data_IF_559891802173
#
_entry.id   IF_559891802173
#
_cell.length_a   1.000
_cell.length_b   1.000
_cell.length_c   1.000
_cell.angle_alpha   90.00
_cell.angle_beta   90.00
_cell.angle_gamma   90.00
#
_symmetry.space_group_name_H-M   'P 1'
#
loop_
_entity.id
_entity.type
_entity.pdbx_description
1 polymer ?
#
# COMPACT_ATOMS: atom_id res chain seq x y z
N UNK A 1 13.84 56.79 -54.60
CA UNK A 1 14.12 57.25 -53.29
C UNK A 1 12.89 56.02 -52.28
N UNK A 2 12.80 54.84 -51.66
CA UNK A 2 11.88 54.42 -50.95
C UNK A 2 12.14 53.74 -49.31
N UNK A 3 11.63 54.31 -48.40
CA UNK A 3 11.89 53.82 -47.38
C UNK A 3 11.46 52.18 -47.24
N UNK A 4 12.32 51.20 -46.32
CA UNK A 4 11.81 50.30 -45.58
C UNK A 4 10.80 50.41 -44.38
N UNK A 5 9.57 49.46 -44.80
CA UNK A 5 8.65 49.33 -43.68
C UNK A 5 9.30 48.87 -42.05
N UNK A 6 9.05 49.19 -41.05
CA UNK A 6 9.35 48.85 -40.07
C UNK A 6 8.70 47.24 -39.52
N UNK A 7 8.94 46.02 -39.29
CA UNK A 7 8.35 45.61 -38.47
C UNK A 7 8.88 45.32 -37.36
N UNK A 8 7.66 45.14 -36.81
CA UNK A 8 6.41 45.06 -35.16
C UNK A 8 7.07 43.58 -35.42
N UNK A 9 7.95 43.72 -34.17
CA UNK A 9 8.21 42.35 -33.43
C UNK A 9 7.60 41.68 -32.75
N UNK A 10 6.54 41.13 -32.96
CA UNK A 10 5.37 40.69 -31.52
C UNK A 10 5.83 40.13 -30.10
N UNK A 11 5.83 40.41 -28.84
CA UNK A 11 6.49 40.39 -27.86
C UNK A 11 5.46 38.75 -27.52
N UNK A 12 5.89 37.73 -27.18
CA UNK A 12 5.70 36.58 -27.23
C UNK A 12 4.75 36.85 -25.49
N UNK A 13 3.53 36.65 -25.27
CA UNK A 13 2.92 36.54 -23.99
C UNK A 13 3.76 34.74 -23.27
N UNK A 14 4.44 35.00 -22.40
CA UNK A 14 4.70 34.20 -21.36
C UNK A 14 3.32 33.96 -21.26
N UNK A 15 2.46 32.92 -21.31
CA UNK A 15 1.71 32.44 -20.75
C UNK A 15 2.13 31.54 -19.65
N UNK A 16 2.19 32.51 -18.05
CA UNK A 16 2.42 31.93 -16.99
C UNK A 16 0.91 31.06 -16.07
N UNK A 17 0.76 29.78 -16.71
CA UNK A 17 -0.15 29.03 -15.85
C UNK A 17 0.89 28.65 -15.00
N UNK A 18 0.84 29.07 -13.67
CA UNK A 18 1.31 29.06 -12.60
C UNK A 18 0.75 28.02 -12.04
N UNK A 19 1.25 26.76 -12.34
CA UNK A 19 0.25 25.22 -11.59
C UNK A 19 0.36 25.64 -10.00
N UNK A 20 -0.72 25.58 -9.76
CA UNK A 20 -0.83 25.62 -8.31
C UNK A 20 -0.51 24.58 -7.64
N UNK A 21 1.14 24.87 -7.18
CA UNK A 21 1.07 23.39 -6.21
C UNK A 21 0.33 23.66 -5.20
N UNK A 22 -0.42 22.36 -5.17
CA UNK A 22 -1.42 21.96 -3.80
C UNK A 22 -0.37 21.72 -2.89
N UNK A 23 -0.48 22.73 -1.74
CA UNK A 23 0.37 22.36 -0.44
C UNK A 23 0.11 20.86 -0.25
N UNK A 24 1.71 20.45 0.03
CA UNK A 24 1.62 19.29 0.43
C UNK A 24 1.28 18.39 1.08
N UNK A 25 0.12 17.73 1.39
CA UNK A 25 -0.89 17.09 2.83
C UNK A 25 0.34 16.82 3.68
N UNK A 26 -0.22 17.55 5.18
CA UNK A 26 0.55 16.73 5.89
C UNK A 26 0.07 15.31 6.78
N UNK A 27 1.09 14.21 6.92
CA UNK A 27 0.63 12.96 7.83
C UNK A 27 -0.18 13.16 8.59
N UNK A 28 -1.09 12.42 8.56
CA UNK A 28 -2.48 12.05 9.71
C UNK A 28 -2.16 10.51 10.14
N UNK A 29 -1.75 10.84 12.02
CA UNK A 29 -1.82 10.06 12.55
C UNK A 29 -3.10 9.13 12.85
N UNK A 30 -3.18 7.94 13.05
CA UNK A 30 -4.65 7.39 13.42
C UNK A 30 -4.50 6.02 14.17
N UNK A 31 -5.79 4.98 14.81
CA UNK A 31 -4.99 3.77 15.15
C UNK A 31 -5.87 3.38 14.60
N UNK A 32 -5.17 2.09 14.60
CA UNK A 32 -5.09 0.99 13.75
C UNK A 32 -5.66 -0.38 14.37
N UNK A 33 -7.18 -0.78 14.69
CA UNK A 33 -7.47 -1.60 15.26
C UNK A 33 -7.01 -3.34 15.04
N UNK A 34 -7.01 -3.28 13.53
CA UNK A 34 -6.08 -4.11 12.96
C UNK A 34 -4.53 -4.65 12.65
N UNK A 35 -3.91 -3.49 13.20
CA UNK A 35 -2.34 -3.29 13.00
C UNK A 35 -2.21 -4.40 14.41
N UNK A 36 -3.28 -3.42 15.33
CA UNK A 36 -3.11 -3.67 17.11
C UNK A 36 -3.64 -5.38 17.87
N UNK A 37 -4.44 -5.95 16.13
CA UNK A 37 -4.70 -7.54 16.33
C UNK A 37 -3.99 -8.50 16.22
N UNK A 38 -3.38 -7.75 14.74
CA UNK A 38 -1.93 -8.51 14.35
C UNK A 38 -0.73 -8.73 15.12
N UNK A 39 -0.46 -7.75 15.76
CA UNK A 39 0.64 -7.50 16.49
C UNK A 39 0.19 -8.21 17.71
N UNK A 40 -0.84 -7.69 18.93
CA UNK A 40 -0.99 -8.54 19.79
C UNK A 40 -0.62 -10.41 19.31
N UNK A 41 -1.21 -10.70 18.40
CA UNK A 41 -0.84 -12.18 17.92
C UNK A 41 0.72 -12.50 17.73
N UNK A 42 1.46 -11.94 18.00
CA UNK A 42 2.80 -11.73 17.51
C UNK A 42 3.54 -12.29 18.71
N UNK A 43 4.74 -13.11 19.29
CA UNK A 43 5.90 -12.89 20.11
C UNK A 43 6.92 -11.78 20.01
N UNK A 44 7.05 -10.93 21.13
CA UNK A 44 7.76 -9.76 20.80
C UNK A 44 9.15 -10.59 21.04
N UNK A 45 9.81 -11.30 20.31
CA UNK A 45 11.05 -11.94 20.57
C UNK A 45 11.87 -11.89 19.69
N UNK A 46 11.53 -10.89 18.27
CA UNK A 46 12.41 -10.74 17.26
C UNK A 46 12.85 -12.08 16.17
N UNK A 47 11.85 -12.67 15.96
CA UNK A 47 11.97 -14.13 15.75
C UNK A 47 11.14 -14.51 14.26
N UNK A 48 10.21 -13.41 14.31
CA UNK A 48 9.37 -13.29 12.79
C UNK A 48 10.31 -13.03 11.82
N UNK A 49 9.47 -13.30 11.16
CA UNK A 49 10.08 -12.88 9.39
C UNK A 49 8.84 -12.09 8.60
N UNK A 50 9.37 -11.08 8.26
CA UNK A 50 8.18 -9.69 7.50
C UNK A 50 8.35 -9.31 6.39
N UNK A 51 7.16 -9.48 5.31
CA UNK A 51 7.41 -9.31 4.21
C UNK A 51 6.30 -7.67 4.01
N UNK A 52 6.72 -6.41 4.13
CA UNK A 52 6.30 -5.41 3.44
C UNK A 52 6.02 -5.14 1.93
N UNK A 53 4.75 -4.65 1.73
CA UNK A 53 4.47 -4.47 0.45
C UNK A 53 4.79 -2.81 0.82
N UNK A 54 5.00 -2.06 1.45
CA UNK A 54 5.33 -0.96 1.09
C UNK A 54 6.59 -0.83 1.58
N UNK A 55 6.99 0.99 2.20
CA UNK A 55 8.35 1.74 1.25
C UNK A 55 9.48 0.86 3.03
N UNK A 56 10.49 1.17 3.25
CA UNK A 56 11.31 1.34 4.53
C UNK A 56 10.98 2.79 4.59
N UNK A 57 11.32 2.67 5.97
CA UNK A 57 11.34 4.00 6.64
C UNK A 57 11.72 3.95 8.26
N UNK A 58 12.60 4.16 8.85
CA UNK A 58 13.65 4.52 10.61
C UNK A 58 12.14 4.12 11.13
N UNK A 59 10.79 4.83 11.39
CA UNK A 59 10.02 4.49 12.58
C UNK A 59 9.19 3.41 12.33
N UNK A 60 8.87 2.55 11.49
CA UNK A 60 8.82 1.43 10.33
C UNK A 60 9.28 0.41 10.29
N UNK A 61 10.78 0.53 10.73
CA UNK A 61 11.41 -0.29 10.98
C UNK A 61 11.75 -0.51 12.45
N UNK A 62 12.02 0.81 13.37
CA UNK A 62 11.76 0.81 14.56
C UNK A 62 10.30 -0.28 14.96
N UNK A 63 9.67 -0.15 14.27
CA UNK A 63 8.17 -1.04 15.28
C UNK A 63 8.64 -2.62 14.99
N UNK A 64 8.62 -2.68 13.93
CA UNK A 64 8.89 -4.76 13.12
C UNK A 64 10.41 -4.84 14.00
N UNK A 65 11.56 -3.83 14.28
CA UNK A 65 12.48 -4.98 15.01
C UNK A 65 11.88 -5.19 15.77
N UNK A 66 10.72 -5.21 16.72
CA UNK A 66 10.36 -5.65 18.09
C UNK A 66 9.80 -6.91 17.96
N UNK A 67 9.41 -7.11 16.92
CA UNK A 67 9.31 -8.69 16.82
C UNK A 67 9.59 -9.84 15.16
N UNK A 68 10.26 -8.79 14.52
CA UNK A 68 10.98 -9.32 13.47
C UNK A 68 12.48 -9.53 13.71
N UNK A 69 13.24 -11.12 13.28
CA UNK A 69 14.86 -10.53 13.63
C UNK A 69 15.05 -10.34 11.39
N UNK A 70 13.83 -10.44 10.72
CA UNK A 70 14.60 -10.43 9.32
C UNK A 70 12.76 -9.28 8.82
N UNK A 71 13.38 -8.32 8.14
CA UNK A 71 11.76 -7.16 7.37
C UNK A 71 12.65 -7.02 5.58
N UNK A 72 11.63 -7.52 4.86
CA UNK A 72 11.72 -7.33 3.53
C UNK A 72 10.80 -5.78 3.00
N UNK A 73 11.18 -4.91 1.93
CA UNK A 73 10.18 -4.29 1.89
C UNK A 73 10.06 -4.32 0.28
N UNK A 74 9.46 -4.72 -0.21
CA UNK A 74 8.98 -4.73 -1.70
C UNK A 74 8.82 -2.95 -2.30
N UNK A 75 7.91 -2.38 -2.15
CA UNK A 75 7.99 -0.66 -2.44
C UNK A 75 6.81 -0.57 -3.57
N UNK A 76 5.91 -1.79 -3.42
CA UNK A 76 4.46 -2.22 -4.44
C UNK A 76 3.63 -0.48 -3.88
N UNK A 77 3.65 0.06 -2.59
CA UNK A 77 3.27 1.02 -2.34
C UNK A 77 4.31 2.41 -2.09
N UNK A 78 3.43 3.59 -2.45
CA UNK A 78 2.38 3.70 -2.70
C UNK A 78 1.90 3.84 -4.50
N UNK A 79 2.34 3.23 -5.43
CA UNK A 79 2.45 3.15 -6.75
C UNK A 79 3.16 1.83 -6.93
N UNK A 80 1.94 1.01 -7.49
CA UNK A 80 2.39 -0.74 -7.85
C UNK A 80 2.64 -0.45 -9.18
N UNK A 81 3.84 -1.33 -9.27
CA UNK A 81 4.36 -1.74 -11.12
C UNK A 81 2.93 -1.75 -12.44
N UNK A 82 2.90 -1.28 -13.41
CA UNK A 82 1.77 -1.45 -14.22
C UNK A 82 2.27 -2.12 -15.44
N UNK A 83 1.19 -2.98 -15.99
CA UNK A 83 1.48 -4.04 -16.92
C UNK A 83 2.28 -4.81 -16.80
N UNK A 84 3.10 -5.12 -17.76
CA UNK A 84 4.52 -6.05 -17.99
C UNK A 84 5.54 -6.11 -16.59
N UNK A 85 5.96 -4.99 -16.19
CA UNK A 85 6.34 -4.54 -15.10
C UNK A 85 5.53 -5.14 -13.83
N UNK A 86 4.51 -5.43 -13.64
CA UNK A 86 3.66 -5.86 -12.21
C UNK A 86 4.52 -7.59 -12.17
N UNK A 87 3.93 -8.24 -13.39
CA UNK A 87 4.61 -9.55 -13.46
C UNK A 87 6.07 -9.79 -13.41
N UNK A 88 7.22 -9.14 -13.56
CA UNK A 88 8.07 -9.09 -13.47
C UNK A 88 8.67 -8.79 -11.56
N UNK A 89 7.81 -7.38 -11.21
CA UNK A 89 7.83 -7.30 -10.02
C UNK A 89 7.20 -8.26 -8.88
N UNK A 90 6.49 -9.03 -9.16
CA UNK A 90 5.86 -10.19 -8.70
C UNK A 90 6.93 -11.31 -8.46
N UNK A 91 7.42 -11.45 -9.93
CA UNK A 91 8.31 -12.64 -9.97
C UNK A 91 9.90 -12.04 -8.74
N UNK A 92 10.33 -10.97 -8.81
CA UNK A 92 11.42 -10.08 -8.10
C UNK A 92 10.80 -10.01 -6.66
N UNK A 93 9.62 -10.34 -6.06
CA UNK A 93 9.51 -10.74 -4.87
C UNK A 93 10.61 -11.75 -4.34
N UNK A 94 11.44 -11.16 -3.23
CA UNK A 94 12.34 -11.83 -2.84
C UNK A 94 11.62 -12.84 -2.12
N UNK A 95 12.31 -14.31 -2.57
CA UNK A 95 11.76 -15.53 -1.47
C UNK A 95 12.70 -15.16 -0.02
N UNK A 96 12.31 -15.32 1.04
CA UNK A 96 13.49 -15.26 2.51
C UNK A 96 14.47 -16.62 2.39
N UNK A 97 15.61 -16.42 2.05
CA UNK A 97 16.33 -17.07 1.98
C UNK A 97 16.74 -18.73 2.84
N UNK A 98 15.86 -18.07 4.25
CA UNK A 98 16.33 -18.62 5.33
C UNK A 98 14.64 -19.72 6.05
N UNK A 99 13.81 -18.93 5.88
CA UNK A 99 12.53 -19.55 5.75
C UNK A 99 11.10 -18.69 5.46
N UNK A 100 10.03 -19.47 5.15
CA UNK A 100 8.75 -17.79 4.63
C UNK A 100 8.83 -16.97 5.57
N UNK A 101 7.99 -16.16 5.12
CA UNK A 101 7.63 -15.24 6.03
C UNK A 101 6.41 -15.54 6.54
N UNK A 102 6.51 -15.20 8.28
CA UNK A 102 5.53 -15.17 9.40
C UNK A 102 4.65 -14.40 8.64
N UNK A 103 4.55 -13.44 8.42
CA UNK A 103 3.71 -12.11 8.31
C UNK A 103 4.01 -11.12 7.02
N UNK A 104 2.90 -10.49 6.64
CA UNK A 104 2.62 -9.82 5.41
C UNK A 104 2.04 -8.73 5.71
N UNK A 105 2.67 -7.70 5.33
CA UNK A 105 1.92 -6.23 5.57
C UNK A 105 1.36 -6.20 3.82
N UNK A 106 0.56 -5.68 3.53
CA UNK A 106 -0.31 -6.37 2.19
C UNK A 106 -0.72 -4.17 1.91
N UNK A 107 -1.11 -3.63 3.39
CA UNK A 107 -1.79 -2.27 3.15
C UNK A 107 -2.85 -1.99 2.51
N UNK A 108 -3.09 -1.19 1.71
CA UNK A 108 -4.02 -0.89 0.72
C UNK A 108 -3.91 -1.01 -1.03
N UNK A 109 -2.92 -1.71 -0.87
CA UNK A 109 -2.45 -2.71 -2.13
C UNK A 109 -3.57 -3.46 -3.46
N UNK A 110 -4.23 -4.20 -2.46
CA UNK A 110 -5.66 -4.44 -3.17
C UNK A 110 -6.53 -3.77 -3.78
N UNK A 111 -6.58 -2.77 -3.44
CA UNK A 111 -7.21 -1.56 -4.33
C UNK A 111 -6.77 -0.80 -5.33
N UNK A 112 -5.67 -1.01 -5.42
CA UNK A 112 -4.59 -0.32 -6.48
C UNK A 112 -4.50 -1.24 -7.75
N UNK A 113 -4.80 -2.39 -7.50
CA UNK A 113 -4.45 -3.51 -8.72
C UNK A 113 -5.52 -3.93 -8.99
N UNK A 114 -5.55 -4.44 -10.17
CA UNK A 114 -6.66 -4.81 -11.30
C UNK A 114 -7.06 -6.82 -10.85
N UNK A 115 -8.17 -7.19 -10.72
CA UNK A 115 -8.19 -8.26 -10.27
C UNK A 115 -7.58 -9.44 -10.93
N UNK A 116 -7.07 -9.64 -11.89
CA UNK A 116 -6.07 -10.42 -12.34
C UNK A 116 -4.47 -10.31 -11.34
N UNK A 117 -4.42 -9.07 -11.46
CA UNK A 117 -3.34 -8.96 -10.29
C UNK A 117 -3.46 -9.63 -9.11
N UNK A 118 -4.42 -8.97 -8.38
CA UNK A 118 -4.75 -9.61 -6.94
C UNK A 118 -4.75 -10.89 -6.60
N UNK A 119 -4.96 -11.79 -7.81
CA UNK A 119 -5.08 -13.45 -8.03
C UNK A 119 -3.93 -13.57 -7.99
N UNK A 120 -2.64 -12.60 -8.51
CA UNK A 120 -1.63 -13.47 -9.00
C UNK A 120 -0.69 -13.05 -7.90
N UNK A 121 -0.69 -12.11 -6.92
CA UNK A 121 0.10 -11.19 -5.54
C UNK A 121 -0.81 -12.39 -4.49
N UNK A 122 -1.84 -12.73 -5.00
CA UNK A 122 -2.32 -13.39 -3.60
C UNK A 122 -1.84 -14.56 -3.19
N UNK A 123 -1.71 -15.56 -4.90
CA UNK A 123 -0.89 -16.88 -5.60
C UNK A 123 0.49 -16.93 -4.67
N UNK A 124 1.23 -15.49 -5.30
CA UNK A 124 2.94 -15.11 -4.40
C UNK A 124 2.75 -15.53 -2.95
N UNK A 125 2.06 -14.67 -2.70
CA UNK A 125 2.01 -14.32 -1.21
C UNK A 125 2.05 -15.93 -0.82
N UNK A 126 0.97 -17.26 -1.35
CA UNK A 126 0.67 -18.12 -0.53
C UNK A 126 2.31 -18.99 -0.94
N UNK A 127 2.70 -18.53 -1.92
CA UNK A 127 4.14 -19.28 -2.11
C UNK A 127 5.10 -18.92 -1.32
N UNK A 128 5.65 -17.96 -0.88
CA UNK A 128 6.12 -16.92 0.42
C UNK A 128 5.84 -17.09 1.30
N UNK A 129 4.66 -17.69 2.14
CA UNK A 129 4.40 -17.76 3.24
C UNK A 129 4.74 -18.89 4.37
N UNK A 130 4.89 -19.07 5.18
CA UNK A 130 4.88 -20.50 5.95
C UNK A 130 3.09 -20.80 6.50
N UNK A 131 2.81 -21.85 6.57
CA UNK A 131 1.47 -21.83 7.18
C UNK A 131 1.71 -21.21 8.63
N UNK A 132 0.12 -20.81 8.85
CA UNK A 132 -0.67 -20.01 9.42
C UNK A 132 0.11 -18.52 9.28
N UNK A 133 0.79 -18.55 8.76
CA UNK A 133 1.35 -16.97 8.23
C UNK A 133 -0.21 -15.83 8.38
N UNK A 134 0.00 -14.43 8.89
CA UNK A 134 -0.87 -13.42 8.84
C UNK A 134 -0.35 -12.66 7.86
N UNK A 135 -1.74 -12.30 7.70
CA UNK A 135 -1.99 -11.05 6.35
C UNK A 135 -2.79 -9.83 6.87
N UNK A 136 -1.87 -8.61 6.79
CA UNK A 136 -2.79 -7.30 7.37
C UNK A 136 -3.25 -6.86 5.64
N UNK A 137 -3.90 -6.14 5.45
CA UNK A 137 -4.82 -5.49 4.35
C UNK A 137 -5.67 -4.53 5.09
N UNK A 138 -5.61 -3.55 3.93
CA UNK A 138 -6.73 -2.22 4.05
C UNK A 138 -6.99 -2.11 3.10
N UNK A 139 -8.80 -1.89 3.32
CA UNK A 139 -9.90 -1.41 1.81
C UNK A 139 -10.35 -0.62 2.17
N UNK A 140 -10.66 0.54 0.43
CA UNK A 140 -11.36 1.43 0.99
C UNK A 140 -13.16 1.29 0.53
N UNK A 141 -13.80 1.11 1.69
CA UNK A 141 -15.18 0.64 1.51
C UNK A 141 -15.82 1.56 1.55
N UNK A 142 -15.56 3.15 1.36
CA UNK A 142 -15.64 4.26 1.17
C UNK A 142 -17.42 4.70 0.56
N UNK A 143 -16.61 4.39 -0.94
CA UNK A 143 -17.47 4.25 -2.05
C UNK A 143 -17.10 5.72 -2.48
N UNK A 144 -15.75 6.60 -2.48
CA UNK A 144 -15.39 7.74 -2.70
C UNK A 144 -15.28 7.86 -4.22
N UNK A 145 -15.34 9.00 -5.01
CA UNK A 145 -15.33 8.93 -6.58
C UNK A 145 -14.02 8.63 -6.57
N UNK A 146 -13.15 9.38 -6.16
CA UNK A 146 -11.77 9.61 -6.25
C UNK A 146 -10.88 9.20 -4.82
N UNK A 147 -9.41 8.61 -5.24
CA UNK A 147 -8.77 8.24 -4.12
C UNK A 147 -7.86 9.01 -4.20
N UNK A 148 -6.69 9.57 -3.09
CA UNK A 148 -5.32 9.49 -3.57
C UNK A 148 -4.76 7.70 -2.99
N UNK A 149 -3.00 7.67 -3.91
CA UNK A 149 -2.44 6.80 -3.10
C UNK A 149 -1.83 7.30 -1.70
N UNK A 150 -1.66 6.02 -0.95
CA UNK A 150 -1.38 6.69 0.20
C UNK A 150 -0.06 5.85 0.88
N UNK A 151 0.67 6.58 1.22
CA UNK A 151 2.03 6.34 1.99
C UNK A 151 1.52 5.84 3.40
N UNK A 152 1.54 4.32 4.02
CA UNK A 152 1.40 4.05 5.55
C UNK A 152 2.74 4.08 5.80
N UNK A 153 2.83 4.55 7.39
CA UNK A 153 4.06 4.04 8.43
C UNK A 153 3.67 3.86 9.31
N UNK A 154 3.92 2.68 10.13
CA UNK A 154 3.98 2.64 11.35
C UNK A 154 4.89 3.43 12.17
N UNK A 155 3.86 3.50 13.33
CA UNK A 155 4.02 4.73 14.12
C UNK A 155 4.25 4.08 15.76
N UNK A 156 3.64 3.04 16.33
CA UNK A 156 3.32 1.95 17.24
C UNK A 156 2.40 0.98 16.71
N UNK A 157 2.80 0.01 17.56
CA UNK A 157 1.54 -1.49 17.46
C UNK A 157 0.64 -1.62 16.83
N UNK A 158 -0.68 -0.19 17.69
CA UNK A 158 -1.79 0.18 17.00
C UNK A 158 -1.82 1.82 16.54
N UNK A 159 -0.67 2.49 15.91
CA UNK A 159 -0.70 3.42 15.07
C UNK A 159 -0.21 3.20 13.96
N UNK A 160 -0.57 4.15 12.80
CA UNK A 160 -0.18 4.22 11.61
C UNK A 160 -0.46 6.11 11.51
N UNK A 161 0.70 6.46 10.73
CA UNK A 161 0.83 7.87 10.10
C UNK A 161 0.88 7.54 8.54
N UNK A 162 -0.52 8.57 8.13
CA UNK A 162 -0.93 7.98 6.22
C UNK A 162 -1.11 9.37 5.47
N UNK A 163 0.05 9.54 4.89
CA UNK A 163 0.55 10.48 3.83
C UNK A 163 -0.13 10.29 2.42
N UNK A 164 -1.29 11.28 1.91
CA UNK A 164 -1.70 11.08 0.99
C UNK A 164 -0.70 11.21 0.14
N UNK A 165 0.01 11.04 -1.19
CA UNK A 165 0.74 11.21 -2.22
C UNK A 165 0.02 11.14 -3.90
N UNK A 166 0.63 12.20 -4.83
CA UNK A 166 0.30 12.20 -5.90
C UNK A 166 -0.94 12.83 -6.11
N UNK A 167 -1.54 12.56 -7.44
CA UNK A 167 -2.81 13.39 -7.52
C UNK A 167 -3.52 12.31 -6.86
N UNK A 168 -5.24 12.74 -7.01
CA UNK A 168 -6.61 11.83 -7.15
C UNK A 168 -6.49 10.86 -8.05
N UNK A 169 -6.49 10.11 -7.67
CA UNK A 169 -6.82 9.17 -9.04
C UNK A 169 -8.57 8.52 -9.02
N UNK A 170 -9.66 8.09 -10.27
CA UNK A 170 -10.79 7.42 -10.12
C UNK A 170 -10.94 6.53 -9.04
N UNK A 171 -11.56 6.70 -8.32
CA UNK A 171 -11.71 5.25 -7.22
C UNK A 171 -12.29 4.16 -8.40
N UNK A 172 -11.50 3.45 -7.73
CA UNK A 172 -11.76 1.50 -8.32
C UNK A 172 -13.30 1.37 -7.62
N UNK A 173 -14.19 0.05 -8.62
CA UNK A 173 -15.19 -0.21 -7.50
C UNK A 173 -14.29 -0.72 -5.80
N UNK A 174 -15.12 -0.86 -5.09
CA UNK A 174 -15.00 -0.66 -3.66
C UNK A 174 -14.84 -2.30 -3.56
N UNK A 175 -13.82 -2.73 -2.61
CA UNK A 175 -13.96 -4.45 -2.84
C UNK A 175 -14.20 -4.75 -1.48
N UNK A 176 -15.98 -5.25 -1.70
CA UNK A 176 -16.29 -5.89 -0.89
C UNK A 176 -16.21 -6.84 -0.07
N UNK A 177 -16.47 -6.99 1.41
CA UNK A 177 -15.92 -8.09 1.57
C UNK A 177 -15.76 -9.64 1.38
N UNK A 178 -16.77 -10.21 0.59
CA UNK A 178 -17.32 -11.86 0.08
C UNK A 178 -16.48 -11.20 -1.10
N UNK A 179 -16.35 -10.50 -2.13
CA UNK A 179 -14.94 -10.42 -2.87
C UNK A 179 -13.99 -10.49 -2.58
N UNK A 180 -13.72 -9.25 -1.53
CA UNK A 180 -12.23 -9.75 -1.00
C UNK A 180 -11.86 -10.86 -0.26
N UNK A 181 -12.85 -11.92 0.36
CA UNK A 181 -12.52 -13.03 1.41
C UNK A 181 -12.16 -14.18 0.25
N UNK A 182 -12.91 -14.10 -1.15
CA UNK A 182 -12.43 -14.60 -2.27
C UNK A 182 -11.10 -15.08 -2.61
N UNK A 183 -11.04 -13.77 -2.85
CA UNK A 183 -9.59 -13.49 -3.11
C UNK A 183 -8.41 -13.99 -2.06
N UNK A 184 -8.84 -13.51 -1.20
CA UNK A 184 -7.76 -13.89 -0.15
C UNK A 184 -7.94 -15.63 0.21
N UNK A 185 -8.91 -16.52 -0.62
CA UNK A 185 -9.51 -17.43 -0.23
C UNK A 185 -8.25 -18.82 0.43
N UNK A 186 -7.00 -18.42 -0.07
CA UNK A 186 -5.63 -19.02 1.12
C UNK A 186 -5.54 -19.03 2.18
N UNK A 187 -6.01 -17.41 2.84
CA UNK A 187 -6.06 -16.87 4.17
C UNK A 187 -7.46 -16.55 4.04
N UNK A 188 -7.90 -17.72 5.67
CA UNK A 188 -9.19 -16.86 6.60
C UNK A 188 -8.45 -15.37 7.01
N UNK A 189 -9.62 -14.72 6.80
CA UNK A 189 -10.09 -13.53 7.56
C UNK A 189 -10.72 -13.77 8.75
N UNK A 190 -9.99 -13.73 9.87
CA UNK A 190 -9.75 -13.83 11.05
C UNK A 190 -10.15 -12.58 12.28
N UNK A 191 -10.24 -11.40 11.35
CA UNK A 191 -10.91 -10.41 12.23
C UNK A 191 -10.79 -8.81 10.92
N UNK A 192 -11.72 -8.02 10.53
CA UNK A 192 -12.03 -7.12 10.11
C UNK A 192 -12.88 -5.73 11.06
N UNK A 193 -12.38 -4.69 10.68
CA UNK A 193 -12.42 -3.57 11.86
C UNK A 193 -12.82 -2.87 10.74
N UNK A 194 -14.01 -1.57 10.67
CA UNK A 194 -14.83 -0.80 9.77
C UNK A 194 -14.07 0.73 10.73
N UNK A 195 -13.84 1.41 10.29
CA UNK A 195 -13.09 2.55 10.60
C UNK A 195 -13.70 3.73 10.07
N UNK A 196 -13.72 4.93 10.93
CA UNK A 196 -14.42 6.00 10.64
C UNK A 196 -14.47 6.49 9.58
N UNK A 197 -13.24 6.62 8.86
CA UNK A 197 -13.28 6.85 7.23
C UNK A 197 -14.07 6.03 6.48
N UNK A 198 -14.65 5.11 6.69
CA UNK A 198 -15.01 4.09 5.57
C UNK A 198 -13.63 3.37 5.22
N UNK A 199 -12.64 3.02 5.85
CA UNK A 199 -11.82 2.37 5.48
C UNK A 199 -12.14 0.86 6.37
N UNK A 200 -11.62 -0.26 6.00
CA UNK A 200 -11.54 -1.72 6.58
C UNK A 200 -10.27 -2.10 6.79
N UNK A 201 -10.23 -2.41 7.68
CA UNK A 201 -8.90 -3.26 8.04
C UNK A 201 -8.89 -4.79 8.18
N UNK A 202 -7.77 -5.70 7.66
CA UNK A 202 -8.41 -7.04 7.62
C UNK A 202 -7.19 -7.86 8.49
N UNK A 203 -7.04 -8.73 8.91
CA UNK A 203 -6.76 -9.84 9.57
C UNK A 203 -7.29 -11.41 8.86
N UNK A 204 -5.92 -11.69 8.52
CA UNK A 204 -6.51 -12.84 8.15
C UNK A 204 -4.84 -13.92 8.08
N UNK A 205 -5.54 -15.33 8.23
CA UNK A 205 -4.33 -16.16 8.84
C UNK A 205 -4.30 -17.48 7.25
N UNK A 206 -2.86 -17.79 7.20
CA UNK A 206 -2.96 -18.69 5.60
C UNK A 206 -3.58 -20.04 6.67
N UNK A 207 -4.25 -20.82 5.91
CA UNK A 207 -4.90 -21.68 6.36
C UNK A 207 -3.91 -22.99 5.71
N UNK A 208 -3.32 -23.69 6.72
CA UNK A 208 -2.68 -24.93 6.89
C UNK A 208 -3.32 -26.13 5.53
#
# INVERSE_FOLDING_TARGET
>A
MSWPGRVRRGRPEASKAAALVEPAAAPVERASPGLAALFDALTQDGRHSVLDLGLAGDRHLRVLSRFARQIRFAGFIPHPPEGDAWTSALEALPPNPCRPYDVVLAWDILDRIDPPQRAGLVERLVALTAPDARLYAVVDASGAATSRPLRSTLTGVNRVSVLPVGPPKPARTPLLPAPLERVLAPFAVTQAFTLRTGLREYVAVKRS
#
